data_IF_933008510187
#
_entry.id   IF_933008510187
#
_cell.length_a   1.000
_cell.length_b   1.000
_cell.length_c   1.000
_cell.angle_alpha   90.00
_cell.angle_beta   90.00
_cell.angle_gamma   90.00
#
_symmetry.space_group_name_H-M   'P 1'
#
loop_
_entity.id
_entity.type
_entity.pdbx_description
1 polymer ?
#
# COMPACT_ATOMS: atom_id res chain seq x y z
N UNK A 1 5.68 -29.76 -10.86
CA UNK A 1 5.39 -29.22 -9.43
C UNK A 1 5.39 -30.01 -8.34
N UNK A 2 5.92 -29.27 -7.68
CA UNK A 2 6.48 -29.80 -6.64
C UNK A 2 5.54 -30.04 -5.52
N UNK A 3 5.47 -31.49 -4.52
CA UNK A 3 4.75 -31.96 -3.78
C UNK A 3 4.81 -30.71 -2.55
N UNK A 4 6.00 -30.20 -2.28
CA UNK A 4 6.58 -29.46 -1.28
C UNK A 4 5.97 -28.04 -1.75
N UNK A 5 5.60 -27.23 -3.03
CA UNK A 5 4.30 -26.59 -3.34
C UNK A 5 2.88 -26.44 -3.17
N UNK A 6 2.47 -28.25 -3.24
CA UNK A 6 0.92 -28.17 -2.69
C UNK A 6 0.67 -27.89 -1.24
N UNK A 7 1.14 -28.11 -0.51
CA UNK A 7 2.07 -27.83 0.97
C UNK A 7 1.84 -27.04 1.44
N UNK A 8 2.57 -25.44 0.64
CA UNK A 8 2.74 -24.02 0.87
C UNK A 8 1.70 -23.76 0.88
N UNK A 9 1.07 -22.77 1.97
CA UNK A 9 0.34 -21.67 2.11
C UNK A 9 1.11 -20.33 1.27
N UNK A 10 0.45 -19.81 -0.35
CA UNK A 10 1.09 -18.58 -0.82
C UNK A 10 0.65 -17.16 -0.01
N UNK A 11 -0.61 -17.54 0.67
CA UNK A 11 -0.56 -16.20 1.21
C UNK A 11 -0.39 -16.03 2.29
N UNK A 12 0.58 -17.13 3.57
CA UNK A 12 0.97 -16.78 4.43
C UNK A 12 2.01 -17.00 4.52
N UNK A 13 3.02 -16.94 3.35
CA UNK A 13 4.71 -17.34 3.66
C UNK A 13 5.19 -16.62 2.63
N UNK A 14 6.57 -16.60 2.41
CA UNK A 14 7.26 -15.29 1.79
C UNK A 14 7.09 -13.98 1.98
N UNK A 15 6.53 -13.50 0.77
CA UNK A 15 6.34 -11.81 1.15
C UNK A 15 5.19 -11.39 2.17
N UNK A 16 4.35 -12.38 2.09
CA UNK A 16 3.21 -12.32 3.02
C UNK A 16 3.33 -12.92 4.46
N UNK A 17 4.19 -12.92 4.64
CA UNK A 17 4.35 -13.36 6.17
C UNK A 17 4.14 -12.69 7.04
N UNK A 18 3.69 -12.63 8.47
CA UNK A 18 3.29 -11.70 9.01
C UNK A 18 4.36 -12.26 10.12
N UNK A 19 5.08 -11.15 10.90
CA UNK A 19 6.30 -11.60 11.54
C UNK A 19 5.23 -11.79 13.15
N UNK A 20 4.44 -10.73 13.52
CA UNK A 20 4.02 -11.05 14.44
C UNK A 20 3.26 -12.30 14.91
N UNK A 21 2.65 -13.11 13.72
CA UNK A 21 2.04 -13.89 13.77
C UNK A 21 3.01 -15.72 14.56
N UNK A 22 4.03 -15.18 13.47
CA UNK A 22 5.15 -16.05 13.34
C UNK A 22 5.45 -16.14 15.04
N UNK A 23 5.99 -14.86 15.26
CA UNK A 23 6.52 -14.53 16.56
C UNK A 23 5.31 -15.48 18.03
N UNK A 24 4.47 -15.55 17.93
CA UNK A 24 3.46 -16.39 18.60
C UNK A 24 3.58 -17.54 18.48
N UNK A 25 3.00 -17.89 17.09
CA UNK A 25 3.19 -19.43 16.72
C UNK A 25 4.20 -19.57 17.09
N UNK A 26 5.56 -19.68 17.07
CA UNK A 26 6.72 -20.21 17.95
C UNK A 26 6.59 -20.11 19.68
N UNK A 27 6.22 -19.03 19.86
CA UNK A 27 6.20 -18.79 21.90
C UNK A 27 5.36 -19.81 21.96
N UNK A 28 4.26 -20.05 21.48
CA UNK A 28 3.21 -21.51 21.44
C UNK A 28 3.74 -22.77 21.43
N UNK A 29 4.93 -22.69 20.41
CA UNK A 29 5.79 -23.88 19.82
C UNK A 29 6.53 -24.30 21.26
N UNK A 30 7.20 -23.24 21.59
CA UNK A 30 8.23 -23.33 22.70
C UNK A 30 7.53 -23.65 23.88
N UNK A 31 6.31 -23.21 23.95
CA UNK A 31 5.72 -23.72 24.97
C UNK A 31 5.48 -24.83 25.37
N UNK A 32 4.71 -25.49 24.32
CA UNK A 32 4.63 -26.80 24.01
C UNK A 32 5.83 -28.01 23.91
N UNK A 33 6.71 -27.72 23.72
CA UNK A 33 8.21 -28.28 23.62
C UNK A 33 8.48 -29.05 25.20
N UNK A 34 8.60 -27.89 25.60
CA UNK A 34 8.63 -27.26 27.34
C UNK A 34 7.90 -28.19 28.04
N UNK A 35 6.79 -28.32 27.97
CA UNK A 35 5.50 -28.85 28.88
C UNK A 35 6.02 -30.85 28.37
N UNK A 36 6.06 -31.30 27.15
CA UNK A 36 6.62 -31.91 26.90
C UNK A 36 7.74 -32.91 27.77
N UNK A 37 9.00 -31.96 27.54
CA UNK A 37 10.52 -32.19 28.10
C UNK A 37 10.01 -32.33 29.72
N UNK A 38 9.11 -31.34 29.90
CA UNK A 38 8.98 -31.51 31.67
C UNK A 38 8.60 -32.82 32.23
N UNK A 39 7.53 -33.62 30.87
CA UNK A 39 7.22 -34.42 31.66
C UNK A 39 7.98 -35.62 31.28
N UNK A 40 9.14 -35.83 31.19
CA UNK A 40 9.97 -36.70 30.75
C UNK A 40 10.55 -37.28 29.45
N UNK A 41 9.70 -36.90 28.40
CA UNK A 41 9.54 -37.20 27.00
C UNK A 41 10.70 -36.50 26.22
N UNK A 42 11.30 -36.51 26.35
CA UNK A 42 12.47 -35.21 25.40
C UNK A 42 12.50 -35.74 24.07
N UNK A 43 12.89 -36.99 23.86
CA UNK A 43 12.46 -37.81 22.80
C UNK A 43 11.62 -36.88 21.51
N UNK A 44 9.60 -36.92 22.42
CA UNK A 44 9.17 -36.45 22.00
C UNK A 44 8.50 -35.00 22.19
N UNK A 45 9.52 -34.30 22.79
CA UNK A 45 9.81 -32.82 22.54
C UNK A 45 10.49 -32.29 21.23
N UNK A 46 11.49 -33.11 20.97
CA UNK A 46 12.27 -32.76 19.66
C UNK A 46 11.16 -33.15 18.69
N UNK A 47 10.52 -34.29 18.86
CA UNK A 47 9.36 -34.09 17.38
C UNK A 47 8.66 -33.38 17.20
N UNK A 48 8.03 -32.43 18.55
CA UNK A 48 7.19 -31.46 18.51
C UNK A 48 7.70 -30.48 17.67
N UNK A 49 9.16 -29.90 17.83
CA UNK A 49 10.08 -29.18 17.75
C UNK A 49 9.96 -29.19 16.19
N UNK A 50 10.61 -30.11 15.99
CA UNK A 50 10.98 -30.29 14.24
C UNK A 50 9.73 -30.00 13.75
N UNK A 51 8.13 -31.17 13.96
CA UNK A 51 7.50 -30.85 13.13
C UNK A 51 6.54 -29.27 13.01
N UNK A 52 6.41 -29.09 14.20
CA UNK A 52 5.92 -27.63 14.42
C UNK A 52 6.34 -26.36 13.84
N UNK A 53 7.91 -26.45 13.53
CA UNK A 53 8.58 -25.68 12.79
C UNK A 53 8.09 -25.41 11.32
N UNK A 54 8.38 -26.73 10.80
CA UNK A 54 7.84 -27.87 9.80
C UNK A 54 6.33 -27.00 9.56
N UNK A 55 5.18 -27.00 9.75
CA UNK A 55 4.52 -26.44 9.95
C UNK A 55 4.35 -24.98 9.61
N UNK A 56 5.05 -24.35 10.46
CA UNK A 56 5.03 -23.07 10.40
C UNK A 56 5.91 -22.30 9.26
N UNK A 57 6.66 -23.02 8.86
CA UNK A 57 7.57 -23.18 7.29
C UNK A 57 6.62 -23.21 6.24
N UNK A 58 5.54 -24.07 6.19
CA UNK A 58 5.20 -24.41 5.44
C UNK A 58 3.85 -23.48 5.42
N UNK A 59 2.98 -23.20 6.07
CA UNK A 59 1.87 -22.61 6.58
C UNK A 59 1.31 -21.19 7.02
N UNK A 60 2.83 -21.51 7.81
CA UNK A 60 2.68 -19.60 8.22
C UNK A 60 1.66 -19.94 9.78
N UNK A 61 1.42 -20.23 9.70
CA UNK A 61 0.83 -20.91 11.22
C UNK A 61 0.80 -22.51 12.27
N UNK A 62 0.95 -22.10 13.40
CA UNK A 62 0.74 -23.66 13.99
C UNK A 62 -0.87 -23.92 14.45
N UNK A 63 -1.40 -22.56 14.73
CA UNK A 63 -2.65 -22.92 15.74
C UNK A 63 -3.30 -21.90 14.92
N UNK A 64 -4.89 -22.60 13.88
CA UNK A 64 -5.61 -21.91 13.26
C UNK A 64 -5.47 -20.64 13.65
N UNK A 65 -6.42 -19.36 12.90
CA UNK A 65 -6.99 -18.04 14.24
C UNK A 65 -5.83 -17.43 15.24
N UNK A 66 -4.89 -17.75 14.67
CA UNK A 66 -3.68 -16.91 15.54
C UNK A 66 -3.65 -15.25 15.00
N UNK A 67 -4.21 -15.57 12.96
CA UNK A 67 -4.59 -13.70 12.68
C UNK A 67 -5.24 -12.77 13.65
N UNK A 68 -6.42 -13.45 14.45
CA UNK A 68 -7.30 -12.81 14.79
C UNK A 68 -7.16 -12.43 16.28
N UNK A 69 -5.65 -12.87 17.07
CA UNK A 69 -5.62 -12.41 18.29
C UNK A 69 -4.05 -12.01 18.52
N UNK A 70 -3.47 -12.80 17.80
CA UNK A 70 -1.67 -12.55 18.01
C UNK A 70 -0.91 -11.21 18.03
N UNK A 71 -1.76 -10.38 16.79
CA UNK A 71 -1.85 -8.71 17.25
C UNK A 71 -1.85 -8.21 18.21
N UNK A 72 -2.92 -8.40 18.86
CA UNK A 72 -3.35 -7.76 20.27
C UNK A 72 -2.19 -8.39 21.09
N UNK A 73 -2.09 -9.69 21.28
CA UNK A 73 -1.05 -10.31 21.99
C UNK A 73 0.31 -9.74 21.64
N UNK A 74 0.53 -8.82 20.81
CA UNK A 74 2.42 -9.01 20.65
C UNK A 74 2.24 -7.44 21.06
N UNK A 75 1.42 -6.58 20.59
CA UNK A 75 0.97 -5.37 21.49
C UNK A 75 0.69 -5.01 22.73
N UNK A 76 0.82 -6.03 23.53
CA UNK A 76 0.52 -6.26 24.71
C UNK A 76 2.16 -6.38 25.02
N UNK A 77 3.04 -6.46 24.58
CA UNK A 77 4.46 -6.96 24.64
C UNK A 77 4.91 -5.71 24.20
N UNK A 78 6.46 -5.67 25.52
CA UNK A 78 7.08 -4.77 25.26
C UNK A 78 8.29 -4.85 24.12
N UNK A 79 8.03 -5.56 23.26
CA UNK A 79 8.39 -5.86 22.22
C UNK A 79 8.42 -4.04 21.08
N UNK A 80 9.30 -3.86 20.75
CA UNK A 80 9.55 -2.67 19.88
C UNK A 80 8.63 -2.51 18.84
N UNK A 81 7.53 -1.51 18.40
CA UNK A 81 6.76 -1.85 17.46
C UNK A 81 7.20 -1.47 16.00
N UNK A 82 8.55 -1.16 15.91
CA UNK A 82 9.27 -0.46 14.51
C UNK A 82 9.47 -2.15 13.77
N UNK A 83 9.68 -3.09 14.70
CA UNK A 83 9.55 -4.56 13.82
C UNK A 83 8.22 -5.20 13.22
N UNK A 84 7.50 -4.58 12.99
CA UNK A 84 6.01 -4.82 12.95
C UNK A 84 5.62 -4.21 11.52
N UNK A 85 6.43 -2.83 11.53
CA UNK A 85 5.87 -1.84 10.38
C UNK A 85 6.21 -2.33 8.75
N UNK A 86 5.65 -2.59 8.17
CA UNK A 86 5.72 -3.30 7.27
C UNK A 86 4.60 -2.47 5.97
N UNK A 87 3.92 -1.11 6.55
CA UNK A 87 2.91 -0.83 5.79
C UNK A 87 3.49 0.10 4.33
N UNK A 88 3.17 -0.76 3.32
CA UNK A 88 3.02 0.04 2.56
C UNK A 88 2.08 0.93 1.77
N UNK A 89 2.52 2.05 2.33
CA UNK A 89 1.26 3.18 1.31
C UNK A 89 1.98 3.60 0.05
N UNK A 90 1.21 3.67 -0.73
CA UNK A 90 0.76 3.96 -2.30
C UNK A 90 2.14 4.96 -2.06
N UNK A 91 2.75 5.02 -3.01
CA UNK A 91 3.68 6.14 -3.48
C UNK A 91 2.68 7.32 -4.38
N UNK A 92 3.37 8.54 -3.89
CA UNK A 92 3.34 9.58 -4.63
C UNK A 92 4.73 10.12 -5.17
N UNK A 93 4.59 11.06 -6.86
CA UNK A 93 5.24 12.16 -7.29
C UNK A 93 5.30 13.03 -6.10
N UNK A 94 4.64 13.59 -5.72
CA UNK A 94 4.22 14.86 -5.25
C UNK A 94 4.89 14.91 -3.65
N UNK A 95 5.36 15.71 -2.83
CA UNK A 95 6.10 15.54 -1.64
C UNK A 95 4.74 15.80 -0.41
N UNK A 96 4.81 15.15 0.33
CA UNK A 96 3.98 15.17 1.53
C UNK A 96 3.52 16.10 2.36
N UNK A 97 4.95 16.91 2.60
CA UNK A 97 4.94 17.91 3.30
C UNK A 97 4.03 19.08 3.29
N UNK A 98 2.59 18.96 2.12
CA UNK A 98 2.17 20.26 2.11
C UNK A 98 0.73 19.45 2.56
N UNK A 99 -0.34 20.38 3.37
CA UNK A 99 -1.46 19.99 3.98
C UNK A 99 -2.51 20.00 2.98
N UNK A 100 -3.31 18.87 2.40
CA UNK A 100 -4.31 18.74 1.66
C UNK A 100 -5.56 18.99 1.64
N UNK A 101 -5.88 19.75 2.90
CA UNK A 101 -7.56 20.35 3.09
C UNK A 101 -7.04 21.97 2.35
N UNK A 102 -5.76 22.05 2.58
CA UNK A 102 -5.34 23.57 1.86
C UNK A 102 -5.44 23.55 0.71
N UNK A 103 -4.64 22.72 -0.09
CA UNK A 103 -5.01 22.19 -1.48
C UNK A 103 -6.01 22.45 -2.16
N UNK A 104 -6.97 21.73 -1.52
CA UNK A 104 -8.52 21.73 -1.89
C UNK A 104 -9.18 22.60 -1.99
N UNK A 105 -8.87 23.45 -0.65
CA UNK A 105 -9.08 25.01 -0.52
C UNK A 105 -9.04 25.96 -1.79
N UNK A 106 -7.27 25.66 -2.08
CA UNK A 106 -6.55 26.43 -3.25
C UNK A 106 -7.31 26.00 -4.63
N UNK A 107 -7.51 24.69 -5.00
CA UNK A 107 -8.37 23.94 -6.07
C UNK A 107 -9.47 24.85 -6.25
N UNK A 108 -10.43 25.12 -4.96
CA UNK A 108 -11.97 25.58 -4.92
C UNK A 108 -11.41 26.90 -5.38
N UNK A 109 -10.42 27.82 -4.95
CA UNK A 109 -10.09 29.11 -5.08
C UNK A 109 -9.97 29.15 -6.83
N UNK A 110 -9.57 28.48 -7.38
CA UNK A 110 -8.95 28.23 -8.85
C UNK A 110 -10.26 28.12 -9.44
N UNK A 111 -11.15 27.58 -9.52
CA UNK A 111 -12.59 27.47 -9.87
C UNK A 111 -12.54 25.83 -10.30
N UNK A 112 -11.51 24.80 -9.91
CA UNK A 112 -11.39 23.49 -10.30
C UNK A 112 -12.27 22.75 -9.93
N UNK A 113 -12.74 23.22 -8.31
CA UNK A 113 -13.77 22.19 -8.00
C UNK A 113 -15.17 23.46 -7.69
N UNK A 114 -16.30 22.71 -7.10
CA UNK A 114 -17.26 22.89 -7.09
C UNK A 114 -18.06 22.16 -6.08
N UNK A 115 -18.97 22.38 -5.54
CA UNK A 115 -19.30 22.32 -4.26
C UNK A 115 -20.77 22.62 -4.05
N UNK A 116 -21.66 20.83 -3.70
CA UNK A 116 -22.74 21.59 -3.19
C UNK A 116 -22.99 21.28 -1.89
N UNK A 117 -24.48 21.19 -1.18
CA UNK A 117 -24.48 21.53 0.15
C UNK A 117 -24.04 20.02 0.77
N UNK A 118 -24.03 18.91 -0.07
CA UNK A 118 -23.27 17.61 0.54
C UNK A 118 -22.06 17.13 -0.23
N UNK A 119 -21.09 17.29 -1.27
CA UNK A 119 -20.72 17.21 -2.09
C UNK A 119 -19.50 17.68 -3.12
N UNK A 120 -18.34 17.75 -2.83
CA UNK A 120 -17.54 18.47 -3.41
C UNK A 120 -17.35 17.69 -5.18
N UNK A 121 -17.41 18.33 -6.19
CA UNK A 121 -16.82 18.22 -7.27
C UNK A 121 -16.25 18.52 -8.63
N UNK A 122 -15.57 18.06 -9.12
CA UNK A 122 -14.20 18.47 -10.18
C UNK A 122 -15.38 19.58 -11.27
N UNK A 123 -14.79 20.46 -11.38
CA UNK A 123 -15.23 21.50 -12.93
C UNK A 123 -14.99 20.53 -13.92
N UNK A 124 -15.71 20.57 -14.42
CA UNK A 124 -16.60 19.34 -15.75
C UNK A 124 -15.28 19.81 -16.73
N UNK A 125 -14.93 20.69 -16.90
CA UNK A 125 -13.80 20.89 -18.05
C UNK A 125 -12.29 20.82 -17.53
N UNK A 126 -12.48 20.95 -16.36
CA UNK A 126 -10.81 20.51 -15.59
C UNK A 126 -10.77 18.42 -15.77
N UNK A 127 -11.99 17.92 -15.26
CA UNK A 127 -12.24 16.69 -15.30
C UNK A 127 -11.85 16.29 -16.62
N UNK A 128 -12.46 16.52 -17.48
CA UNK A 128 -12.16 15.99 -19.26
C UNK A 128 -11.02 16.30 -19.46
N UNK A 129 -10.20 17.35 -19.25
CA UNK A 129 -8.89 17.31 -19.50
C UNK A 129 -7.61 16.16 -18.94
N UNK A 130 -8.00 16.72 -17.37
CA UNK A 130 -7.15 15.34 -16.80
C UNK A 130 -7.65 13.93 -17.02
N UNK A 131 -8.57 13.67 -17.87
CA UNK A 131 -9.33 12.60 -17.70
C UNK A 131 -8.17 12.15 -19.23
N UNK A 132 -8.34 13.02 -20.23
CA UNK A 132 -7.85 12.89 -21.69
C UNK A 132 -6.29 12.74 -21.37
N UNK A 133 -5.78 13.24 -20.47
CA UNK A 133 -3.89 13.27 -19.93
C UNK A 133 -3.77 12.32 -19.05
N UNK A 134 -4.68 11.77 -18.66
CA UNK A 134 -4.82 10.08 -17.67
C UNK A 134 -4.72 9.05 -19.23
N UNK A 135 -5.31 8.97 -20.13
CA UNK A 135 -5.78 8.27 -21.56
C UNK A 135 -4.42 8.53 -22.49
N UNK A 136 -3.61 9.40 -22.48
CA UNK A 136 -2.27 9.30 -23.00
C UNK A 136 -1.44 8.76 -22.62
N UNK A 137 -1.60 9.15 -21.22
CA UNK A 137 -0.29 8.80 -20.12
C UNK A 137 -0.18 7.24 -20.28
N UNK A 138 -1.46 6.68 -20.21
CA UNK A 138 -1.69 4.92 -20.02
C UNK A 138 -1.42 4.30 -21.05
N UNK A 139 -1.60 4.98 -22.66
CA UNK A 139 -0.94 4.08 -23.76
C UNK A 139 0.54 4.13 -23.68
N UNK A 140 1.18 5.14 -22.84
CA UNK A 140 2.75 5.01 -23.43
C UNK A 140 3.60 4.07 -22.61
N UNK A 141 5.12 3.17 -22.46
CA UNK A 141 5.47 2.73 -22.24
C UNK A 141 5.96 3.05 -20.42
N UNK A 142 6.63 2.17 -19.43
CA UNK A 142 6.49 2.61 -18.31
C UNK A 142 7.96 3.97 -18.35
N UNK A 143 8.98 3.74 -19.50
CA UNK A 143 10.58 3.98 -19.61
C UNK A 143 9.67 5.44 -19.95
N UNK A 144 8.94 5.49 -20.52
CA UNK A 144 8.60 7.16 -21.41
C UNK A 144 7.87 7.48 -20.61
N UNK A 145 6.64 7.44 -19.76
CA UNK A 145 6.19 7.74 -18.47
C UNK A 145 7.61 8.63 -17.38
N UNK A 146 8.57 7.67 -16.92
CA UNK A 146 9.46 8.07 -16.21
C UNK A 146 10.22 9.11 -17.11
N UNK A 147 10.37 9.35 -18.35
CA UNK A 147 11.03 10.68 -19.12
C UNK A 147 10.26 12.00 -18.75
N UNK A 148 9.17 11.49 -19.33
CA UNK A 148 8.12 12.97 -18.86
C UNK A 148 7.78 13.13 -17.26
N UNK A 149 7.94 12.19 -16.49
CA UNK A 149 7.91 12.60 -15.39
C UNK A 149 9.27 13.70 -14.86
N UNK A 150 10.84 12.88 -15.44
CA UNK A 150 11.83 13.25 -15.22
C UNK A 150 11.62 14.96 -15.67
N UNK A 151 11.10 15.42 -16.71
CA UNK A 151 11.28 16.63 -17.50
C UNK A 151 10.00 17.27 -17.01
N UNK A 152 9.74 17.13 -15.70
CA UNK A 152 8.86 18.08 -14.88
C UNK A 152 9.85 19.37 -13.70
N UNK A 153 9.52 20.45 -13.52
CA UNK A 153 10.83 20.81 -12.90
C UNK A 153 11.11 20.90 -11.08
N UNK A 154 10.09 20.52 -10.68
CA UNK A 154 10.25 19.86 -9.22
C UNK A 154 10.69 18.38 -9.25
N UNK A 155 10.53 17.39 -10.17
CA UNK A 155 10.97 16.38 -10.16
C UNK A 155 12.28 16.24 -10.29
N UNK A 156 13.35 15.55 -9.38
CA UNK A 156 14.93 15.77 -9.19
C UNK A 156 15.16 14.66 -10.50
N UNK A 157 14.26 13.41 -10.30
CA UNK A 157 14.76 12.24 -11.17
C UNK A 157 13.54 11.62 -11.22
N UNK A 158 12.90 10.64 -12.32
CA UNK A 158 12.53 9.25 -12.53
C UNK A 158 12.95 7.84 -12.85
N UNK A 159 12.50 6.72 -12.88
CA UNK A 159 13.15 5.58 -14.09
C UNK A 159 12.73 4.66 -13.16
N UNK A 160 12.41 3.92 -14.04
CA UNK A 160 11.55 2.14 -14.23
C UNK A 160 12.51 1.69 -13.21
N UNK A 161 11.42 0.85 -12.36
CA UNK A 161 12.44 -0.15 -11.22
C UNK A 161 11.34 -1.28 -11.32
N UNK A 162 12.18 -2.52 -11.14
CA UNK A 162 11.94 -3.71 -10.42
C UNK A 162 11.71 -4.30 -9.22
N UNK A 163 10.85 -4.55 -8.75
CA UNK A 163 10.83 -4.85 -7.09
C UNK A 163 9.28 -6.09 -6.94
N UNK A 164 9.65 -7.25 -6.56
CA UNK A 164 8.77 -8.32 -6.33
C UNK A 164 8.04 -8.65 -7.46
N UNK A 165 8.61 -8.63 -9.02
CA UNK A 165 8.36 -9.02 -10.16
C UNK A 165 7.56 -8.41 -10.60
N UNK A 166 6.99 -6.62 -9.94
CA UNK A 166 6.21 -5.98 -10.45
C UNK A 166 6.92 -4.36 -10.74
N UNK A 167 6.33 -3.67 -11.77
CA UNK A 167 7.19 -2.72 -11.94
C UNK A 167 6.44 -1.63 -11.43
N UNK A 168 7.50 -0.38 -11.01
CA UNK A 168 7.52 0.68 -10.05
C UNK A 168 7.99 1.67 -10.66
N UNK A 169 7.65 3.02 -10.24
CA UNK A 169 8.34 4.11 -10.82
C UNK A 169 9.47 4.61 -9.52
N UNK A 170 10.78 4.90 -9.45
CA UNK A 170 11.45 5.58 -8.44
C UNK A 170 11.87 7.10 -8.89
N UNK A 171 11.10 7.96 -8.07
CA UNK A 171 11.15 9.26 -7.95
C UNK A 171 12.03 10.19 -6.74
N UNK A 172 13.47 11.01 -7.35
CA UNK A 172 13.97 11.30 -6.62
C UNK A 172 12.86 12.39 -5.55
N UNK A 173 13.82 12.11 -4.23
CA UNK A 173 12.93 12.71 -3.38
C UNK A 173 11.71 12.32 -2.70
N UNK A 174 11.72 10.92 -3.17
CA UNK A 174 10.72 10.41 -2.94
C UNK A 174 11.38 9.21 -1.97
N UNK A 175 10.61 8.14 -0.75
CA UNK A 175 10.84 7.51 -0.16
C UNK A 175 10.28 6.15 -0.47
N UNK A 176 8.86 6.14 -0.87
CA UNK A 176 8.30 5.43 -1.68
C UNK A 176 8.20 5.07 -3.08
N UNK A 177 7.89 3.75 -3.40
CA UNK A 177 7.59 3.19 -4.81
C UNK A 177 6.35 3.57 -5.35
N UNK A 178 6.65 4.43 -6.67
CA UNK A 178 5.18 5.07 -7.34
C UNK A 178 4.64 4.01 -8.13
N UNK A 179 3.44 3.41 -7.82
CA UNK A 179 3.00 2.75 -8.88
C UNK A 179 2.23 3.07 -10.56
N UNK A 180 2.47 2.52 -11.18
CA UNK A 180 1.80 3.11 -12.74
C UNK A 180 0.82 3.87 -12.42
N UNK A 181 -0.35 3.38 -11.99
CA UNK A 181 -0.95 3.97 -12.10
C UNK A 181 -1.38 5.07 -11.37
N UNK A 182 -0.58 5.96 -9.98
CA UNK A 182 -0.17 6.80 -9.18
C UNK A 182 0.42 7.74 -10.24
N UNK A 183 1.38 7.26 -10.85
CA UNK A 183 1.93 7.99 -11.64
C UNK A 183 1.31 8.97 -13.01
N UNK A 184 0.39 8.02 -13.44
CA UNK A 184 -0.25 8.41 -14.65
C UNK A 184 -1.23 9.10 -13.85
N UNK A 185 -1.99 9.14 -12.75
CA UNK A 185 -3.11 10.20 -12.42
C UNK A 185 -2.20 11.07 -11.93
N UNK A 186 -1.37 11.58 -10.95
CA UNK A 186 -0.26 13.06 -10.77
C UNK A 186 0.22 13.36 -11.78
N UNK A 187 1.11 12.59 -12.55
CA UNK A 187 1.51 13.53 -13.90
C UNK A 187 0.36 13.98 -14.70
N UNK A 188 -0.67 13.56 -14.88
CA UNK A 188 -2.09 14.05 -15.71
C UNK A 188 -2.70 15.11 -14.50
N UNK A 189 -2.33 15.33 -13.49
CA UNK A 189 -3.54 16.18 -13.00
C UNK A 189 -1.89 17.27 -13.02
N UNK A 190 -0.53 17.27 -13.24
CA UNK A 190 0.23 17.91 -13.17
C UNK A 190 0.13 18.69 -14.81
N UNK A 191 -0.27 18.05 -15.56
CA UNK A 191 -0.44 18.61 -17.17
C UNK A 191 -1.43 19.07 -17.08
N UNK A 192 -2.59 18.86 -16.47
CA UNK A 192 -4.09 19.67 -16.71
C UNK A 192 -4.16 20.63 -15.98
N UNK A 193 -3.49 20.78 -14.60
CA UNK A 193 -3.33 21.66 -14.15
C UNK A 193 -2.91 23.42 -14.85
N UNK A 194 -1.91 22.75 -15.64
CA UNK A 194 -0.90 24.28 -16.56
C UNK A 194 -1.74 25.30 -16.41
N UNK A 195 -2.71 25.18 -16.72
CA UNK A 195 -3.78 26.90 -17.31
C UNK A 195 -4.06 27.20 -15.93
N UNK A 196 -4.22 26.61 -15.34
CA UNK A 196 -4.87 27.04 -13.79
C UNK A 196 -3.92 27.68 -12.42
N UNK A 197 -2.98 26.96 -12.76
CA UNK A 197 -1.87 26.89 -11.71
C UNK A 197 -0.85 27.60 -12.68
N UNK A 198 -0.09 28.90 -12.19
CA UNK A 198 1.44 28.60 -12.73
C UNK A 198 2.97 28.24 -12.06
N UNK A 199 3.21 27.88 -11.02
CA UNK A 199 3.99 27.46 -10.12
C UNK A 199 3.78 25.80 -10.65
N UNK A 200 4.49 24.89 -11.46
CA UNK A 200 5.36 23.48 -11.28
C UNK A 200 5.06 22.83 -9.80
N UNK A 201 5.13 23.73 -8.78
CA UNK A 201 5.76 22.79 -7.36
C UNK A 201 4.23 22.90 -6.83
N UNK A 202 3.39 23.73 -7.36
CA UNK A 202 1.93 23.78 -6.43
C UNK A 202 1.02 23.17 -7.76
N UNK A 203 0.97 22.83 -8.83
CA UNK A 203 1.01 21.87 -9.94
C UNK A 203 1.27 20.55 -9.50
N UNK A 204 2.40 19.79 -9.04
CA UNK A 204 2.69 18.67 -8.47
C UNK A 204 2.48 18.20 -6.71
N UNK A 205 2.37 19.40 -6.19
CA UNK A 205 1.63 19.31 -4.70
C UNK A 205 -0.36 19.16 -4.72
N UNK A 206 -1.06 19.80 -5.65
CA UNK A 206 -2.24 19.47 -5.80
C UNK A 206 -2.47 18.01 -6.38
N UNK A 207 -1.48 17.16 -7.21
CA UNK A 207 -2.00 16.32 -7.60
C UNK A 207 -2.14 15.34 -7.00
N UNK A 208 -1.66 14.70 -5.83
CA UNK A 208 -2.26 13.89 -4.84
C UNK A 208 -3.29 14.08 -4.38
N UNK A 209 -4.34 14.83 -3.82
CA UNK A 209 -5.33 14.72 -2.90
C UNK A 209 -6.36 15.21 -4.23
N UNK A 210 -6.07 15.03 -5.85
CA UNK A 210 -7.08 14.97 -6.75
C UNK A 210 -7.35 13.08 -6.71
N UNK A 211 -6.81 12.33 -6.51
CA UNK A 211 -7.23 10.90 -6.56
C UNK A 211 -8.03 10.83 -5.63
N UNK A 212 -8.11 11.55 -4.81
CA UNK A 212 -9.91 10.83 -4.15
C UNK A 212 -11.10 11.48 -5.00
N UNK A 213 -10.68 11.47 -6.38
CA UNK A 213 -12.28 11.80 -7.25
C UNK A 213 -12.05 10.67 -8.30
N UNK A 214 -11.23 10.01 -7.88
CA UNK A 214 -11.00 8.59 -9.00
C UNK A 214 -11.69 7.35 -8.24
N UNK A 215 -12.74 7.29 -8.98
CA UNK A 215 -13.39 6.03 -8.71
C UNK A 215 -12.81 4.67 -9.58
N UNK A 216 -12.51 4.68 -11.19
CA UNK A 216 -11.30 3.59 -11.79
C UNK A 216 -10.11 4.11 -12.07
N UNK A 217 -8.85 2.89 -12.57
CA UNK A 217 -7.90 2.78 -12.78
C UNK A 217 -7.40 3.79 -13.73
N UNK A 218 -6.81 4.17 -13.57
CA UNK A 218 -6.32 5.22 -14.56
C UNK A 218 -5.28 4.56 -15.58
N UNK A 219 -5.01 3.74 -14.82
CA UNK A 219 -3.96 2.68 -16.04
C UNK A 219 -4.83 1.38 -16.59
N UNK A 220 -5.76 0.95 -16.33
CA UNK A 220 -6.86 -0.38 -17.00
C UNK A 220 -8.17 -0.23 -17.06
N UNK A 221 -8.32 0.92 -16.53
CA UNK A 221 -10.27 1.05 -16.49
C UNK A 221 -10.59 0.17 -15.54
N UNK A 222 -10.55 -0.29 -14.63
CA UNK A 222 -10.87 -0.91 -13.95
C UNK A 222 -11.05 -0.09 -12.61
N UNK A 223 -12.53 -0.29 -12.11
CA UNK A 223 -13.04 0.00 -11.01
C UNK A 223 -12.27 -0.23 -9.81
N UNK A 224 -12.34 0.71 -8.80
CA UNK A 224 -11.31 0.24 -7.41
C UNK A 224 -11.76 -0.68 -6.73
N UNK A 225 -11.10 -1.20 -5.72
CA UNK A 225 -12.08 -2.05 -4.88
C UNK A 225 -11.45 -1.09 -3.34
N UNK A 226 -12.17 -1.22 -2.47
CA UNK A 226 -11.78 -1.00 -1.20
C UNK A 226 -10.80 -2.44 -0.24
N UNK A 227 -9.34 -1.89 0.08
CA UNK A 227 -9.04 -2.88 0.82
C UNK A 227 -8.65 -2.03 2.18
N UNK A 228 -7.90 -3.22 2.86
CA UNK A 228 -6.85 -2.57 4.12
C UNK A 228 -5.62 -2.46 4.21
N UNK A 229 -4.41 -1.54 4.36
CA UNK A 229 -3.12 -1.76 4.37
C UNK A 229 -2.67 -3.03 4.78
N UNK A 230 -3.52 -3.32 5.48
CA UNK A 230 -2.79 -5.14 6.33
C UNK A 230 -3.11 -5.77 5.30
N UNK A 231 -1.99 -6.59 4.92
CA UNK A 231 -1.82 -7.83 3.61
C UNK A 231 -1.96 -9.29 3.90
N UNK A 232 -1.92 -9.13 5.30
CA UNK A 232 -2.41 -10.23 6.42
C UNK A 232 -2.81 -10.37 7.74
N UNK A 233 -2.12 -9.91 8.65
CA UNK A 233 -2.15 -9.62 10.00
C UNK A 233 -1.47 -8.22 10.54
N UNK A 234 -0.34 -8.02 10.23
CA UNK A 234 0.70 -6.99 10.49
C UNK A 234 0.20 -5.45 10.77
N UNK A 235 -0.64 -4.69 9.77
CA UNK A 235 -0.19 -3.16 9.88
C UNK A 235 -0.89 -2.75 10.94
N UNK A 236 -1.96 -3.56 11.91
CA UNK A 236 -2.61 -2.59 13.05
C UNK A 236 -1.22 -1.80 14.02
N UNK A 237 -0.83 -0.48 13.21
CA UNK A 237 -0.62 0.43 14.16
C UNK A 237 -0.23 0.26 15.60
N UNK A 238 -1.72 -0.34 15.82
CA UNK A 238 -2.05 0.01 16.74
C UNK A 238 -3.54 -0.80 17.34
N UNK A 239 -3.62 -1.70 18.45
CA UNK A 239 -4.75 -2.61 18.96
C UNK A 239 -6.40 -1.40 18.80
N UNK A 240 -6.08 -0.39 19.09
CA UNK A 240 -7.50 -0.01 19.20
C UNK A 240 -7.76 0.86 17.81
N UNK A 241 -6.65 0.76 16.94
CA UNK A 241 -6.50 2.02 15.75
C UNK A 241 -7.66 0.91 14.96
N UNK A 242 -8.23 1.17 13.37
CA UNK A 242 -8.37 0.51 12.44
C UNK A 242 -7.87 0.43 11.65
N UNK A 243 -7.06 -0.56 10.81
CA UNK A 243 -6.53 -0.33 9.35
C UNK A 243 -7.37 0.82 8.37
N UNK A 244 -6.28 1.42 8.42
CA UNK A 244 -6.17 2.01 6.93
C UNK A 244 -7.22 1.63 6.39
N UNK A 245 -8.18 2.43 5.32
CA UNK A 245 -8.51 2.09 4.18
C UNK A 245 -8.43 2.48 3.26
N UNK A 246 -7.73 1.48 1.72
CA UNK A 246 -7.16 1.57 1.06
C UNK A 246 -7.56 1.30 -0.21
N UNK A 247 -7.93 2.03 -1.60
CA UNK A 247 -8.29 1.95 -2.95
C UNK A 247 -7.25 1.01 -3.43
N UNK A 248 -7.63 -0.27 -4.32
CA UNK A 248 -6.90 -1.24 -5.01
C UNK A 248 -7.12 -1.49 -5.99
N UNK A 249 -6.15 -1.57 -7.07
CA UNK A 249 -6.99 -2.14 -8.62
C UNK A 249 -6.86 -3.22 -8.77
N UNK A 250 -8.02 -3.79 -8.67
CA UNK A 250 -7.79 -5.61 -8.51
C UNK A 250 -7.05 -5.89 -9.35
N UNK A 251 -7.10 -5.36 -10.79
CA UNK A 251 -6.22 -6.15 -12.02
C UNK A 251 -4.77 -5.79 -12.13
N UNK A 252 -4.16 -4.47 -11.70
CA UNK A 252 -3.11 -3.86 -11.14
C UNK A 252 -2.24 -4.88 -9.74
N UNK A 253 -3.08 -5.05 -9.25
CA UNK A 253 -2.30 -5.72 -7.63
C UNK A 253 -1.75 -4.87 -7.07
N UNK A 254 -1.98 -3.50 -7.44
CA UNK A 254 -1.26 -2.49 -6.64
C UNK A 254 -2.54 -1.41 -6.12
N UNK A 255 -2.09 -0.78 -4.72
CA UNK A 255 -2.09 0.24 -3.67
C UNK A 255 -2.24 1.76 -4.50
N UNK A 256 -3.95 2.10 -4.82
CA UNK A 256 -3.61 3.25 -5.77
C UNK A 256 -3.56 4.75 -4.30
N UNK A 257 -4.61 4.43 -3.17
CA UNK A 257 -4.92 5.79 -2.51
C UNK A 257 -4.93 4.84 -0.95
N UNK A 258 -4.49 5.77 -0.08
CA UNK A 258 -4.62 5.51 1.35
C UNK A 258 -6.19 6.76 1.22
N UNK A 259 -6.98 6.10 2.25
CA UNK A 259 -8.33 7.19 2.51
C UNK A 259 -8.26 7.75 3.93
N UNK A 260 -8.69 9.13 4.25
CA UNK A 260 -8.43 9.06 5.30
C UNK A 260 -9.65 8.67 6.36
N UNK A 261 -8.77 8.48 8.36
CA UNK A 261 -9.97 8.00 9.03
C UNK A 261 -11.08 8.19 8.97
N UNK A 262 -12.20 7.29 8.83
CA UNK A 262 -13.43 7.17 9.18
C UNK A 262 -13.98 8.35 10.66
N UNK A 263 -14.59 9.71 11.07
CA UNK A 263 -15.06 9.95 11.80
C UNK A 263 -16.02 8.99 12.90
#
# INVERSE_FOLDING_TARGET
>A
MSLLGALRNPAHTGSRRCIPCTLVNVAILWLAVNVVVVLGRPLAGAAVLVVGLVVIWLRGYLVPYTPQFAPRLVAASPIPTTWFHDTNEPGSIADRSRDGDRLLGELRRAGLLDADEERVYLDPDFERRWHAEMDRLASQSLDDLADELASVPSVPSARPVEQDGREWLAVGGQTALVARHVAIAELGAVTALEPHVDDPADRLAMARPLREFLTDCPACGTAFDRSSEVSCCGGYTNPREKPRETLVCPECEQRFLRLPDPE
#
